data_IF_443239932177
#
_entry.id   IF_443239932177
#
_cell.length_a   1.000
_cell.length_b   1.000
_cell.length_c   1.000
_cell.angle_alpha   90.00
_cell.angle_beta   90.00
_cell.angle_gamma   90.00
#
_symmetry.space_group_name_H-M   'P 1'
#
loop_
_entity.id
_entity.type
_entity.pdbx_description
1 polymer ?
#
# COMPACT_ATOMS: atom_id res chain seq x y z
N UNK A 1 -14.33 -32.26 40.64
CA UNK A 1 -14.49 -32.28 38.98
C UNK A 1 -15.65 -33.12 38.36
N UNK A 2 -16.58 -32.14 38.20
CA UNK A 2 -18.09 -32.99 38.31
C UNK A 2 -17.94 -33.78 36.22
N UNK A 3 -18.01 -35.21 36.17
CA UNK A 3 -18.54 -36.13 35.24
C UNK A 3 -19.37 -35.16 34.13
N UNK A 4 -19.17 -35.00 33.07
CA UNK A 4 -20.33 -34.33 32.44
C UNK A 4 -20.88 -35.80 31.96
N UNK A 5 -22.51 -35.66 32.05
CA UNK A 5 -23.06 -36.64 32.11
C UNK A 5 -22.77 -37.61 30.24
N UNK A 6 -23.11 -38.10 30.19
CA UNK A 6 -22.81 -39.17 28.57
C UNK A 6 -23.91 -39.09 27.38
N UNK A 7 -24.93 -38.45 28.24
CA UNK A 7 -25.89 -37.69 27.03
C UNK A 7 -25.18 -36.50 26.85
N UNK A 8 -24.90 -35.19 27.79
CA UNK A 8 -24.36 -33.99 27.20
C UNK A 8 -23.76 -34.35 25.41
N UNK A 9 -22.58 -35.26 26.01
CA UNK A 9 -21.55 -35.48 24.92
C UNK A 9 -22.21 -36.06 23.91
N UNK A 10 -23.15 -36.56 23.92
CA UNK A 10 -23.86 -37.29 22.73
C UNK A 10 -24.43 -35.71 21.53
N UNK A 11 -25.16 -35.14 22.39
CA UNK A 11 -25.43 -34.00 21.83
C UNK A 11 -24.43 -33.01 20.88
N UNK A 12 -23.31 -33.02 22.05
CA UNK A 12 -22.21 -32.24 21.36
C UNK A 12 -22.04 -32.84 20.10
N UNK A 13 -21.68 -34.21 20.33
CA UNK A 13 -20.98 -34.87 18.57
C UNK A 13 -22.17 -34.47 17.19
N UNK A 14 -23.71 -34.90 18.23
CA UNK A 14 -24.55 -34.69 17.02
C UNK A 14 -24.58 -33.36 16.43
N UNK A 15 -24.81 -32.33 16.88
CA UNK A 15 -24.56 -30.95 16.53
C UNK A 15 -23.25 -30.28 15.74
N UNK A 16 -22.32 -31.36 16.32
CA UNK A 16 -20.66 -31.08 15.38
C UNK A 16 -21.35 -31.86 14.23
N UNK A 17 -21.79 -32.89 14.06
CA UNK A 17 -21.82 -33.58 13.35
C UNK A 17 -22.78 -32.83 12.02
N UNK A 18 -23.99 -32.26 12.44
CA UNK A 18 -24.88 -30.94 11.60
C UNK A 18 -24.53 -30.23 11.03
N UNK A 19 -23.29 -29.54 11.85
CA UNK A 19 -22.40 -28.21 11.31
C UNK A 19 -21.50 -28.82 10.39
N UNK A 20 -21.19 -29.49 10.41
CA UNK A 20 -20.24 -30.11 9.54
C UNK A 20 -21.03 -31.11 7.88
N UNK A 21 -22.37 -31.22 8.34
CA UNK A 21 -22.48 -31.64 7.12
C UNK A 21 -23.49 -30.35 6.28
N UNK A 22 -23.75 -29.38 6.82
CA UNK A 22 -23.82 -28.06 6.21
C UNK A 22 -23.27 -27.41 5.43
N UNK A 23 -21.45 -27.57 6.08
CA UNK A 23 -20.42 -26.95 5.41
C UNK A 23 -20.16 -27.93 4.13
N UNK A 24 -20.71 -29.09 4.13
CA UNK A 24 -20.45 -30.23 3.08
C UNK A 24 -21.42 -29.90 1.85
N UNK A 25 -22.65 -29.38 1.95
CA UNK A 25 -23.56 -28.91 1.27
C UNK A 25 -23.44 -27.59 0.64
N UNK A 26 -22.69 -26.38 1.41
CA UNK A 26 -22.62 -25.49 1.02
C UNK A 26 -21.49 -24.85 -0.08
N UNK A 27 -20.61 -25.94 -0.44
CA UNK A 27 -19.38 -26.21 -1.26
C UNK A 27 -19.76 -26.95 -2.65
N UNK A 28 -20.89 -27.57 -2.90
CA UNK A 28 -21.23 -28.55 -4.08
C UNK A 28 -22.24 -27.97 -4.88
N UNK A 29 -22.41 -26.54 -5.01
CA UNK A 29 -22.93 -25.49 -5.93
C UNK A 29 -22.17 -25.05 -7.35
N UNK A 30 -22.01 -26.83 -7.99
CA UNK A 30 -21.36 -26.47 -9.24
C UNK A 30 -22.11 -25.50 -9.98
N UNK A 31 -20.93 -24.12 -10.35
CA UNK A 31 -21.17 -23.19 -11.15
C UNK A 31 -21.67 -23.82 -12.68
N UNK A 32 -22.69 -24.54 -13.52
CA UNK A 32 -22.94 -24.52 -14.62
C UNK A 32 -22.80 -23.92 -14.89
N UNK A 33 -21.86 -23.42 -15.83
CA UNK A 33 -21.65 -22.45 -16.76
C UNK A 33 -22.60 -23.23 -18.38
N UNK A 34 -23.81 -22.45 -18.36
CA UNK A 34 -24.48 -22.46 -19.28
C UNK A 34 -24.02 -21.44 -20.35
N UNK A 35 -23.25 -22.56 -21.10
CA UNK A 35 -23.19 -22.15 -22.71
C UNK A 35 -24.17 -21.02 -23.58
N UNK A 36 -24.54 -19.97 -23.00
CA UNK A 36 -25.26 -18.78 -24.12
C UNK A 36 -23.78 -18.29 -24.95
N UNK A 37 -24.16 -18.87 -26.27
CA UNK A 37 -23.48 -18.48 -27.10
C UNK A 37 -24.18 -16.79 -27.65
N UNK A 38 -23.16 -15.48 -27.04
CA UNK A 38 -23.12 -14.05 -26.71
C UNK A 38 -21.80 -13.69 -27.20
N UNK A 39 -21.11 -13.79 -28.12
CA UNK A 39 -19.54 -13.27 -28.47
C UNK A 39 -19.57 -12.29 -27.76
N UNK A 40 -19.74 -12.01 -26.57
CA UNK A 40 -18.98 -10.81 -25.74
C UNK A 40 -17.78 -11.12 -25.01
N UNK A 41 -16.58 -10.73 -25.88
CA UNK A 41 -15.56 -11.15 -25.17
C UNK A 41 -15.50 -11.19 -23.98
N UNK A 42 -15.35 -11.40 -22.65
CA UNK A 42 -15.72 -11.01 -21.72
C UNK A 42 -14.54 -10.22 -20.94
N UNK A 43 -14.18 -9.20 -20.82
CA UNK A 43 -13.20 -8.47 -19.82
C UNK A 43 -12.77 -9.08 -18.61
N UNK A 44 -11.96 -9.59 -18.08
CA UNK A 44 -11.09 -9.67 -17.21
C UNK A 44 -10.37 -8.39 -16.50
N UNK A 45 -10.73 -8.02 -15.17
CA UNK A 45 -10.56 -7.14 -14.46
C UNK A 45 -9.96 -7.92 -12.94
N UNK A 46 -8.69 -7.61 -13.04
CA UNK A 46 -7.90 -8.27 -11.85
C UNK A 46 -7.39 -6.87 -10.64
N UNK A 47 -8.17 -7.65 -9.16
CA UNK A 47 -8.13 -6.39 -7.85
C UNK A 47 -7.45 -7.41 -6.78
N UNK A 48 -6.38 -6.31 -6.57
CA UNK A 48 -4.79 -6.69 -6.18
C UNK A 48 -4.88 -5.83 -4.83
N UNK A 49 -5.28 -6.52 -3.94
CA UNK A 49 -5.03 -6.03 -2.23
C UNK A 49 -3.72 -5.36 -1.93
N UNK A 50 -3.62 -4.99 -0.87
CA UNK A 50 -2.63 -4.07 -0.13
C UNK A 50 -2.53 -5.70 1.04
N UNK A 51 -1.42 -5.88 1.68
CA UNK A 51 -0.92 -6.60 2.55
C UNK A 51 0.56 -7.09 3.48
N UNK A 52 1.49 -5.64 2.37
CA UNK A 52 2.59 -5.89 2.91
C UNK A 52 3.48 -6.80 2.28
N UNK A 53 4.60 -7.67 2.57
CA UNK A 53 5.34 -8.62 2.31
C UNK A 53 4.15 -9.76 1.64
N UNK A 54 3.19 -10.16 2.00
CA UNK A 54 2.19 -11.00 1.60
C UNK A 54 0.99 -10.65 0.18
N UNK A 55 1.45 -9.39 -0.25
CA UNK A 55 0.63 -9.15 -1.42
C UNK A 55 1.95 -9.78 -2.66
N UNK A 56 3.04 -9.73 -2.23
CA UNK A 56 4.23 -10.63 -3.18
C UNK A 56 3.34 -11.63 -3.90
N UNK A 57 2.50 -12.17 -2.73
CA UNK A 57 1.64 -13.35 -4.20
C UNK A 57 0.84 -13.55 -4.67
N UNK A 58 0.53 -11.68 -4.97
CA UNK A 58 -0.12 -11.29 -6.54
C UNK A 58 0.46 -11.89 -7.65
N UNK A 59 1.76 -11.97 -7.90
CA UNK A 59 3.02 -12.57 -8.67
C UNK A 59 2.75 -13.29 -9.18
N UNK A 60 2.35 -14.33 -8.34
CA UNK A 60 2.12 -15.96 -8.39
C UNK A 60 0.36 -16.38 -9.37
N UNK A 61 -0.58 -15.24 -8.86
CA UNK A 61 -1.90 -14.95 -9.35
C UNK A 61 -1.51 -14.78 -10.79
N UNK A 62 -1.18 -13.52 -11.11
CA UNK A 62 -0.55 -13.11 -12.35
C UNK A 62 0.12 -14.27 -13.51
N UNK A 63 1.19 -14.81 -12.74
CA UNK A 63 1.48 -15.93 -13.68
C UNK A 63 0.69 -17.25 -13.72
N UNK A 64 -0.56 -17.65 -12.82
CA UNK A 64 -1.11 -18.40 -13.43
C UNK A 64 -2.05 -18.10 -14.17
N UNK A 65 -2.81 -16.87 -13.96
CA UNK A 65 -3.58 -16.18 -15.26
C UNK A 65 -2.65 -17.17 -16.85
N UNK A 66 -1.72 -15.50 -16.36
CA UNK A 66 -1.00 -15.97 -18.18
C UNK A 66 -0.95 -17.10 -18.66
N UNK A 67 -0.60 -18.48 -17.39
CA UNK A 67 -0.11 -19.75 -18.37
C UNK A 67 -1.42 -20.20 -18.31
N UNK A 68 -2.58 -20.11 -17.78
CA UNK A 68 -3.92 -20.38 -18.47
C UNK A 68 -4.65 -19.67 -19.71
N UNK A 69 -3.91 -18.76 -20.38
CA UNK A 69 -4.55 -18.03 -21.46
C UNK A 69 -5.36 -16.78 -21.16
N UNK A 70 -5.80 -17.06 -19.79
CA UNK A 70 -6.39 -15.66 -19.43
C UNK A 70 -6.05 -14.50 -19.24
N UNK A 71 -6.34 -13.52 -20.47
CA UNK A 71 -6.41 -12.16 -20.62
C UNK A 71 -6.43 -11.15 -18.93
N UNK A 72 -5.94 -10.56 -18.62
CA UNK A 72 -5.69 -9.44 -17.73
C UNK A 72 -6.03 -7.92 -18.58
N UNK A 73 -7.32 -7.46 -18.38
CA UNK A 73 -7.66 -6.60 -19.32
C UNK A 73 -7.70 -5.30 -18.61
N UNK A 74 -7.78 -5.32 -17.35
CA UNK A 74 -7.44 -3.95 -16.37
C UNK A 74 -7.34 -4.39 -14.78
N UNK A 75 -6.58 -3.47 -14.26
CA UNK A 75 -5.76 -4.08 -12.73
C UNK A 75 -6.06 -2.45 -11.94
N UNK A 76 -6.32 -2.87 -10.84
CA UNK A 76 -6.38 -2.05 -9.55
C UNK A 76 -5.54 -2.80 -8.75
N UNK A 77 -5.27 -1.89 -8.16
CA UNK A 77 -4.57 -2.29 -6.58
C UNK A 77 -4.49 -0.92 -5.35
N UNK A 78 -4.29 -1.61 -4.40
CA UNK A 78 -4.15 -0.99 -2.61
C UNK A 78 -2.63 -1.47 -2.26
N UNK A 79 -1.53 -0.72 -2.05
CA UNK A 79 -0.24 -0.84 -1.08
C UNK A 79 0.62 -1.79 -1.75
N UNK A 80 1.14 -2.74 -1.88
CA UNK A 80 1.77 -4.03 -2.22
C UNK A 80 0.76 -4.35 -3.45
N UNK A 81 -0.63 -4.30 -3.77
CA UNK A 81 -1.25 -4.36 -5.02
C UNK A 81 -1.13 -3.52 -6.08
N UNK A 82 -0.73 -2.38 -5.72
CA UNK A 82 -0.68 -1.61 -6.23
C UNK A 82 0.46 -1.44 -7.05
N UNK A 83 1.59 -1.42 -6.48
CA UNK A 83 2.58 -1.66 -6.87
C UNK A 83 3.30 -3.12 -7.96
N UNK A 84 2.86 -4.26 -7.15
CA UNK A 84 3.09 -5.25 -8.13
C UNK A 84 1.71 -5.33 -9.61
N UNK A 85 0.44 -4.15 -9.38
CA UNK A 85 -0.22 -4.34 -10.71
C UNK A 85 -0.09 -3.10 -11.11
N UNK A 86 1.20 -2.09 -10.68
CA UNK A 86 1.40 -1.17 -11.74
C UNK A 86 3.10 -1.74 -12.36
N UNK A 87 3.80 -2.32 -11.90
CA UNK A 87 4.60 -3.13 -12.85
C UNK A 87 4.40 -3.75 -13.89
N UNK A 88 3.25 -4.40 -13.44
CA UNK A 88 2.50 -5.04 -14.50
C UNK A 88 1.75 -4.41 -15.20
N UNK A 89 1.62 -3.14 -14.95
CA UNK A 89 0.76 -2.07 -16.30
C UNK A 89 1.39 -2.10 -17.24
N UNK A 90 2.81 -1.54 -16.75
CA UNK A 90 3.85 -0.85 -17.48
C UNK A 90 4.65 -1.56 -18.17
N UNK A 91 4.48 -2.95 -18.15
CA UNK A 91 4.64 -4.49 -18.67
C UNK A 91 5.87 -4.93 -18.21
N UNK A 92 6.17 -5.05 -16.57
CA UNK A 92 7.18 -5.66 -16.33
C UNK A 92 6.36 -7.54 -16.02
N UNK A 93 7.19 -8.28 -16.57
CA UNK A 93 6.99 -9.80 -16.93
C UNK A 93 6.87 -10.55 -15.51
N UNK A 94 6.43 -11.07 -14.82
CA UNK A 94 6.05 -12.00 -13.52
C UNK A 94 7.74 -12.39 -12.83
N UNK A 95 8.31 -12.75 -13.94
CA UNK A 95 9.88 -13.25 -13.66
C UNK A 95 10.36 -12.23 -13.34
N UNK A 96 10.68 -10.81 -13.78
CA UNK A 96 11.08 -10.07 -13.42
C UNK A 96 10.98 -9.10 -12.47
N UNK A 97 9.47 -9.46 -12.26
CA UNK A 97 8.88 -8.87 -11.00
C UNK A 97 9.34 -9.83 -9.38
N UNK A 98 9.68 -10.85 -9.73
CA UNK A 98 9.88 -12.00 -8.47
C UNK A 98 11.60 -11.71 -8.54
N UNK A 99 12.38 -11.20 -9.67
CA UNK A 99 14.20 -10.84 -9.62
C UNK A 99 13.71 -9.52 -8.98
N UNK A 100 12.99 -8.84 -9.21
CA UNK A 100 13.27 -7.50 -8.38
C UNK A 100 12.58 -7.59 -6.88
N UNK A 101 12.00 -8.15 -6.59
CA UNK A 101 11.60 -8.47 -4.88
C UNK A 101 12.03 -9.64 -4.62
N UNK A 102 12.73 -10.57 -4.88
CA UNK A 102 14.24 -11.28 -4.09
C UNK A 102 15.49 -10.61 -4.15
N UNK A 103 15.84 -9.93 -4.90
CA UNK A 103 16.80 -8.83 -5.24
C UNK A 103 17.36 -8.25 -3.64
N UNK A 104 18.08 -7.89 -3.46
CA UNK A 104 19.31 -7.16 -2.19
C UNK A 104 18.65 -5.36 -2.18
N UNK A 105 18.08 -4.77 -3.12
CA UNK A 105 17.98 -3.64 -3.91
C UNK A 105 16.78 -3.64 -3.06
N UNK A 106 15.73 -4.01 -3.32
CA UNK A 106 14.39 -3.96 -2.85
C UNK A 106 14.51 -4.08 -1.12
N UNK A 107 15.06 -4.70 -0.71
CA UNK A 107 15.16 -4.83 0.54
C UNK A 107 15.94 -3.94 1.21
N UNK A 108 16.78 -3.03 1.05
CA UNK A 108 17.49 -1.68 0.66
C UNK A 108 16.55 -0.79 0.91
N UNK A 109 16.04 -0.52 -0.34
CA UNK A 109 14.87 0.29 -0.87
C UNK A 109 13.92 0.72 0.53
N UNK A 110 13.20 -0.47 0.90
CA UNK A 110 12.02 -0.99 2.07
C UNK A 110 12.84 0.23 3.29
N UNK A 111 13.77 -0.39 3.39
CA UNK A 111 14.70 0.37 4.80
C UNK A 111 15.07 1.44 4.65
N UNK A 112 14.96 2.04 3.21
CA UNK A 112 15.07 3.34 3.38
C UNK A 112 16.70 3.54 3.35
N UNK A 113 17.79 2.48 2.83
CA UNK A 113 18.86 2.15 2.91
C UNK A 113 19.54 2.99 1.18
N UNK A 114 20.74 3.76 1.39
CA UNK A 114 20.74 4.35 -0.39
C UNK A 114 21.70 3.16 -1.21
N UNK A 115 21.58 3.13 -2.00
CA UNK A 115 22.27 2.09 -2.74
C UNK A 115 24.14 3.58 -2.62
N UNK A 116 24.89 2.38 -2.50
CA UNK A 116 26.35 3.18 -2.11
C UNK A 116 26.73 3.94 -3.27
N UNK A 117 26.24 3.90 -4.31
CA UNK A 117 26.35 5.15 -5.37
C UNK A 117 25.95 6.57 -5.80
N UNK A 118 24.83 6.29 -4.67
CA UNK A 118 24.07 8.13 -4.59
C UNK A 118 24.07 8.26 -3.16
N UNK A 119 24.81 7.45 -2.09
CA UNK A 119 25.14 8.09 -0.89
C UNK A 119 25.38 9.07 -0.23
N UNK A 120 26.65 9.00 -1.95
CA UNK A 120 27.58 10.17 -1.83
C UNK A 120 27.29 11.96 -1.97
N UNK A 121 26.21 11.78 -2.73
CA UNK A 121 25.57 13.44 -3.32
C UNK A 121 24.83 13.80 -1.93
N UNK A 122 24.10 13.32 -0.86
CA UNK A 122 23.21 13.72 0.19
C UNK A 122 24.13 13.58 1.43
N UNK A 123 25.11 14.59 1.66
CA UNK A 123 25.14 14.91 3.01
C UNK A 123 24.50 15.47 3.59
N UNK A 124 23.71 14.66 4.57
CA UNK A 124 22.99 14.73 5.82
C UNK A 124 23.56 14.79 6.76
N UNK A 125 23.57 15.43 8.04
CA UNK A 125 24.07 15.03 9.31
C UNK A 125 23.41 13.75 9.99
N UNK A 126 24.52 12.60 10.47
CA UNK A 126 23.93 11.70 10.89
C UNK A 126 22.72 11.24 11.67
N UNK A 127 21.68 10.25 11.31
CA UNK A 127 20.60 10.56 12.54
C UNK A 127 21.66 10.30 13.47
N UNK A 128 21.19 10.69 14.57
CA UNK A 128 21.39 10.29 15.85
C UNK A 128 20.47 8.71 16.51
N UNK A 129 21.02 8.16 16.89
CA UNK A 129 20.53 6.72 16.95
C UNK A 129 19.65 6.58 18.37
N UNK A 130 19.25 8.29 18.75
CA UNK A 130 18.48 8.41 19.76
C UNK A 130 16.86 8.65 18.62
N UNK A 131 16.12 7.54 19.15
CA UNK A 131 14.45 7.36 18.65
C UNK A 131 13.86 8.63 18.81
N UNK A 132 13.64 9.48 19.70
CA UNK A 132 13.58 10.52 20.28
C UNK A 132 14.46 11.36 20.25
N UNK A 133 14.37 12.63 19.82
CA UNK A 133 14.94 14.21 20.12
C UNK A 133 14.57 15.31 21.06
N UNK A 134 14.20 15.33 22.06
CA UNK A 134 13.40 16.61 22.73
C UNK A 134 14.20 18.26 22.71
N UNK A 135 14.14 18.56 21.46
CA UNK A 135 14.89 20.26 21.46
C UNK A 135 14.19 21.09 22.76
N UNK A 136 14.63 21.40 23.64
CA UNK A 136 14.10 22.47 24.39
C UNK A 136 14.64 23.85 23.75
N UNK A 137 13.67 24.53 22.66
CA UNK A 137 14.11 25.37 22.44
C UNK A 137 12.88 26.65 22.70
N UNK A 138 14.49 27.68 23.08
CA UNK A 138 13.13 29.02 23.50
C UNK A 138 13.30 29.86 22.27
N UNK A 139 12.04 29.36 21.37
CA UNK A 139 11.87 30.79 20.75
C UNK A 139 11.26 32.17 21.27
N UNK A 140 12.24 33.11 21.43
CA UNK A 140 12.08 34.38 21.23
C UNK A 140 10.89 34.77 20.46
N UNK A 141 10.34 35.29 20.85
CA UNK A 141 9.05 36.03 20.34
C UNK A 141 9.69 37.39 20.27
N UNK A 142 10.06 37.62 18.84
CA UNK A 142 10.14 38.83 18.69
C UNK A 142 9.68 40.30 19.40
N UNK A 143 8.30 39.81 18.97
CA UNK A 143 7.24 41.08 19.52
C UNK A 143 6.42 40.08 20.79
N UNK A 144 6.65 40.10 22.07
CA UNK A 144 5.51 39.22 23.11
C UNK A 144 4.68 40.74 23.54
N UNK A 145 3.46 40.18 23.11
CA UNK A 145 2.15 41.67 23.50
C UNK A 145 2.77 40.89 25.18
N UNK A 146 2.28 42.22 25.92
CA UNK A 146 2.69 42.20 27.59
C UNK A 146 1.07 41.97 27.89
N UNK A 147 1.75 41.22 29.36
CA UNK A 147 0.05 40.62 29.67
C UNK A 147 -0.48 41.70 30.47
N UNK A 148 -1.94 41.45 31.28
CA UNK A 148 -2.52 42.60 31.59
C UNK A 148 -2.32 42.93 33.07
N UNK A 149 -0.51 42.68 33.53
CA UNK A 149 -0.20 43.21 34.48
C UNK A 149 1.52 43.87 33.51
N UNK A 150 1.28 44.27 32.66
CA UNK A 150 2.58 44.54 32.14
C UNK A 150 4.11 43.98 32.50
N UNK A 151 4.28 42.47 32.36
CA UNK A 151 5.12 41.53 31.89
C UNK A 151 5.10 40.97 30.79
N UNK A 152 6.47 40.77 30.19
CA UNK A 152 6.87 40.40 29.17
C UNK A 152 7.27 38.61 29.86
N UNK A 153 6.14 37.92 29.81
CA UNK A 153 6.44 36.29 29.99
C UNK A 153 6.69 35.90 29.10
N UNK A 154 7.78 35.30 28.95
CA UNK A 154 8.70 34.09 28.00
C UNK A 154 8.00 32.98 28.29
N UNK A 155 6.73 32.47 27.33
CA UNK A 155 6.56 30.99 27.74
C UNK A 155 7.38 29.85 27.10
N UNK A 156 8.14 29.25 27.88
CA UNK A 156 8.54 28.36 27.38
C UNK A 156 7.69 27.69 26.58
N UNK A 157 7.65 27.05 25.46
CA UNK A 157 7.05 26.06 24.84
C UNK A 157 8.15 25.02 24.31
N UNK A 158 7.97 23.80 24.74
CA UNK A 158 8.48 22.53 24.93
C UNK A 158 8.02 22.25 23.27
N UNK A 159 8.67 21.76 22.56
CA UNK A 159 8.13 21.61 21.27
C UNK A 159 8.65 19.80 21.02
N UNK A 160 7.88 18.98 21.47
CA UNK A 160 8.13 17.66 21.17
C UNK A 160 8.41 17.48 19.53
N UNK A 161 8.96 17.30 18.92
CA UNK A 161 9.89 16.79 17.71
C UNK A 161 9.65 15.14 17.70
N UNK A 162 8.54 14.48 17.52
CA UNK A 162 8.50 12.96 17.26
C UNK A 162 8.61 12.42 15.88
N UNK A 163 9.24 11.28 15.57
CA UNK A 163 9.58 11.24 13.91
C UNK A 163 8.63 10.80 13.31
N UNK A 164 8.35 11.70 12.23
CA UNK A 164 7.20 11.42 11.64
C UNK A 164 7.43 9.89 10.77
N UNK A 165 8.10 9.28 10.31
CA UNK A 165 8.54 8.56 9.50
C UNK A 165 10.00 7.82 10.41
N UNK A 166 9.63 6.57 10.57
CA UNK A 166 10.58 5.31 10.42
C UNK A 166 11.68 5.04 9.61
N UNK A 167 11.47 5.40 8.44
CA UNK A 167 12.20 4.34 7.04
C UNK A 167 12.57 6.15 6.47
N UNK A 168 13.73 6.03 5.64
CA UNK A 168 13.81 7.21 5.00
C UNK A 168 12.94 7.35 3.47
N UNK A 169 12.40 7.77 2.91
CA UNK A 169 11.43 7.65 1.59
C UNK A 169 12.34 7.62 0.36
N UNK A 170 13.42 8.73 0.16
CA UNK A 170 13.71 8.88 -0.55
C UNK A 170 14.57 7.76 -1.69
N UNK A 171 15.05 6.37 -0.68
CA UNK A 171 15.67 5.64 -1.29
C UNK A 171 14.65 4.99 -2.71
N UNK A 172 13.18 4.84 -1.95
CA UNK A 172 12.05 3.99 -2.69
C UNK A 172 11.61 5.03 -3.92
N UNK A 173 11.10 6.07 -2.85
CA UNK A 173 11.10 7.59 -3.80
C UNK A 173 11.66 7.65 -5.13
N UNK A 174 13.09 7.43 -5.86
CA UNK A 174 14.15 7.53 -6.81
C UNK A 174 14.13 6.24 -7.60
N UNK A 175 13.89 5.04 -7.04
CA UNK A 175 13.31 4.20 -7.43
C UNK A 175 12.12 3.58 -8.23
N UNK A 176 11.08 3.75 -7.70
CA UNK A 176 10.31 4.40 -8.27
C UNK A 176 9.58 5.44 -9.16
N UNK A 177 10.37 6.09 -9.32
CA UNK A 177 10.88 7.32 -10.20
C UNK A 177 11.79 6.39 -11.54
N UNK A 178 12.68 5.85 -11.22
CA UNK A 178 13.69 5.19 -12.29
C UNK A 178 12.75 4.28 -13.00
N UNK A 179 11.55 3.80 -12.22
CA UNK A 179 10.80 2.21 -12.89
C UNK A 179 9.62 2.82 -13.34
N UNK A 180 8.78 3.98 -13.00
CA UNK A 180 7.56 4.07 -13.32
C UNK A 180 7.40 5.20 -13.88
N UNK A 181 8.21 6.47 -14.04
CA UNK A 181 8.12 7.72 -15.00
C UNK A 181 8.24 7.08 -16.43
N UNK A 182 9.01 6.66 -17.02
CA UNK A 182 9.30 6.47 -18.43
C UNK A 182 8.19 5.89 -18.72
N UNK A 183 7.41 5.03 -17.85
CA UNK A 183 6.23 4.63 -18.86
C UNK A 183 4.69 5.30 -18.84
N UNK A 184 4.97 5.78 -18.01
CA UNK A 184 4.02 7.58 -17.27
C UNK A 184 4.06 8.33 -18.25
N UNK A 185 5.32 9.05 -18.70
CA UNK A 185 5.46 9.90 -19.95
C UNK A 185 4.72 9.22 -21.45
N UNK A 186 5.13 8.05 -21.33
CA UNK A 186 4.49 7.23 -22.75
C UNK A 186 3.41 7.34 -22.52
N UNK A 187 2.74 6.99 -21.79
CA UNK A 187 1.09 6.70 -21.49
C UNK A 187 0.45 8.65 -21.26
N UNK A 188 1.50 9.36 -21.71
CA UNK A 188 0.34 10.71 -21.44
C UNK A 188 0.47 11.49 -19.90
N UNK A 189 0.45 10.52 -18.90
CA UNK A 189 0.25 10.38 -17.49
C UNK A 189 -1.14 10.35 -17.50
N UNK A 190 -1.76 9.37 -18.44
CA UNK A 190 -3.20 8.85 -18.21
C UNK A 190 -2.41 6.89 -17.99
N UNK A 191 -3.18 6.61 -16.98
CA UNK A 191 -3.08 5.37 -16.20
C UNK A 191 -4.04 4.01 -17.47
N UNK A 192 -4.93 4.66 -17.83
CA UNK A 192 -5.75 4.18 -18.92
C UNK A 192 -5.02 3.43 -20.21
N UNK A 193 -3.89 4.56 -20.27
CA UNK A 193 -3.50 4.23 -21.49
C UNK A 193 -2.06 3.14 -21.25
N UNK A 194 -1.62 2.97 -19.93
CA UNK A 194 -0.84 2.06 -19.96
C UNK A 194 -0.56 0.42 -21.06
N UNK A 195 0.13 -0.14 -20.73
CA UNK A 195 -0.04 -1.55 -21.32
C UNK A 195 -1.06 -2.34 -21.06
N UNK A 196 -1.34 -2.16 -19.79
CA UNK A 196 -2.59 -3.01 -19.04
C UNK A 196 -3.45 -1.44 -18.31
N UNK A 197 -4.49 -1.03 -19.15
CA UNK A 197 -5.33 -0.47 -18.10
C UNK A 197 -5.20 -0.15 -16.66
N UNK A 198 -4.61 0.99 -15.79
CA UNK A 198 -4.41 0.74 -14.46
C UNK A 198 -5.44 2.12 -13.28
N UNK A 199 -5.11 1.24 -12.08
CA UNK A 199 -5.66 2.53 -11.01
C UNK A 199 -5.09 2.25 -10.02
N UNK A 200 -4.50 2.94 -8.78
CA UNK A 200 -4.44 2.87 -7.61
C UNK A 200 -5.12 3.40 -6.59
N UNK A 201 -5.54 2.88 -5.02
CA UNK A 201 -6.23 3.76 -4.31
C UNK A 201 -5.19 4.10 -3.01
N UNK A 202 -5.35 5.58 -2.70
CA UNK A 202 -4.93 6.26 -1.80
C UNK A 202 -5.57 6.19 -0.57
N UNK A 203 -5.66 7.16 0.77
CA UNK A 203 -6.25 7.19 1.65
C UNK A 203 -5.94 8.79 2.27
N UNK A 204 -7.05 10.09 1.63
CA UNK A 204 -7.50 11.10 2.27
C UNK A 204 -7.65 10.76 3.67
N UNK A 205 -6.39 10.91 4.36
CA UNK A 205 -7.19 10.98 5.88
C UNK A 205 -7.75 12.32 6.45
N UNK A 206 -7.51 13.40 5.59
CA UNK A 206 -8.27 14.84 6.26
C UNK A 206 -9.91 14.40 5.78
N UNK A 207 -10.16 13.86 4.49
CA UNK A 207 -11.15 14.15 4.27
C UNK A 207 -11.80 13.03 4.12
N UNK A 208 -11.27 11.57 5.30
CA UNK A 208 -11.93 10.31 5.57
C UNK A 208 -12.64 9.68 4.56
N UNK A 209 -11.76 9.92 3.12
CA UNK A 209 -12.52 9.34 1.68
C UNK A 209 -10.95 7.97 0.89
N UNK A 210 -11.56 7.51 0.14
CA UNK A 210 -10.29 6.96 -0.46
C UNK A 210 -10.11 7.90 -1.53
N UNK A 211 -8.84 7.70 -1.96
CA UNK A 211 -8.38 8.47 -3.39
C UNK A 211 -8.29 7.83 -4.31
N UNK A 212 -8.75 8.14 -5.34
CA UNK A 212 -8.42 7.01 -6.89
C UNK A 212 -7.66 7.49 -7.50
N UNK A 213 -6.33 7.30 -7.86
CA UNK A 213 -5.32 7.82 -8.72
C UNK A 213 -5.64 6.98 -10.01
N UNK A 214 -6.27 7.82 -11.42
CA UNK A 214 -6.02 7.42 -12.89
C UNK A 214 -4.89 8.39 -13.67
N UNK A 215 -4.70 9.17 -13.20
CA UNK A 215 -3.53 10.10 -13.89
C UNK A 215 -2.38 10.77 -12.97
N UNK A 216 -1.79 11.35 -13.95
CA UNK A 216 -0.48 11.82 -13.30
C UNK A 216 0.83 11.50 -13.12
N UNK A 217 1.36 11.95 -11.69
CA UNK A 217 2.84 11.27 -11.77
C UNK A 217 2.50 9.61 -11.60
N UNK A 218 3.00 8.18 -11.79
CA UNK A 218 2.16 6.90 -12.03
C UNK A 218 2.89 6.46 -10.41
N UNK A 219 4.42 7.56 -10.03
CA UNK A 219 5.57 7.09 -9.33
C UNK A 219 4.92 7.50 -7.75
N UNK A 220 4.93 8.76 -7.82
CA UNK A 220 4.03 9.12 -6.97
C UNK A 220 2.31 8.80 -6.20
N UNK A 221 1.62 8.18 -7.00
CA UNK A 221 0.63 7.56 -7.05
C UNK A 221 0.59 6.08 -6.33
N UNK A 222 1.20 5.32 -6.93
CA UNK A 222 1.89 4.17 -6.55
C UNK A 222 2.49 3.92 -4.66
N UNK A 223 3.49 5.33 -4.99
CA UNK A 223 4.16 5.16 -3.56
C UNK A 223 3.06 6.02 -2.41
N UNK A 224 1.53 7.23 -3.10
CA UNK A 224 1.07 6.88 -2.09
C UNK A 224 0.26 6.05 -1.36
N UNK A 225 -0.19 5.19 -2.51
CA UNK A 225 -0.86 3.79 -2.34
C UNK A 225 -0.30 3.03 -0.82
N UNK A 226 1.17 2.50 -1.28
CA UNK A 226 2.19 2.23 0.16
C UNK A 226 2.50 3.20 1.18
N UNK A 227 2.24 4.11 1.50
CA UNK A 227 2.34 5.15 2.80
C UNK A 227 1.95 4.26 3.80
N UNK A 228 2.14 3.43 4.44
CA UNK A 228 2.24 2.99 5.75
C UNK A 228 2.44 3.79 6.98
N UNK A 229 1.88 4.55 7.51
CA UNK A 229 1.54 5.44 8.57
C UNK A 229 2.91 5.24 9.59
N UNK A 230 3.99 6.34 10.05
CA UNK A 230 5.08 5.82 11.06
C UNK A 230 6.17 5.33 9.87
N UNK A 231 6.09 4.20 8.70
CA UNK A 231 6.86 3.64 8.17
C UNK A 231 7.42 4.89 6.96
N UNK A 232 6.67 5.33 6.48
CA UNK A 232 6.74 6.17 5.47
C UNK A 232 6.36 7.19 5.62
N UNK A 233 7.03 8.73 4.93
CA UNK A 233 6.48 9.87 5.57
C UNK A 233 5.19 10.11 4.26
N UNK A 234 4.42 10.76 4.62
CA UNK A 234 3.26 10.83 3.58
C UNK A 234 3.13 11.67 2.78
N UNK A 235 2.85 11.48 1.12
CA UNK A 235 3.25 12.54 0.04
C UNK A 235 1.72 12.97 0.00
N UNK A 236 1.95 14.53 -0.76
CA UNK A 236 1.07 15.62 -1.27
C UNK A 236 0.66 15.41 -2.74
N UNK A 237 -0.58 14.96 -3.58
CA UNK A 237 -0.73 14.89 -4.71
C UNK A 237 -1.89 15.59 -4.65
N UNK A 238 -2.20 16.66 -5.35
CA UNK A 238 -3.20 17.62 -5.99
C UNK A 238 -4.05 17.98 -4.42
N UNK A 239 -2.51 19.07 -3.58
CA UNK A 239 -2.60 19.25 -2.31
C UNK A 239 -3.42 18.49 -1.45
N UNK A 240 -3.68 17.41 -1.95
CA UNK A 240 -4.33 16.26 -0.82
C UNK A 240 -2.98 15.39 -0.18
N UNK A 241 -2.73 15.30 1.09
CA UNK A 241 -2.06 14.82 2.06
C UNK A 241 -2.45 12.99 1.77
N UNK A 242 -1.78 12.01 1.03
CA UNK A 242 -2.33 10.71 1.21
C UNK A 242 -1.14 9.59 1.94
N UNK A 243 -1.90 8.65 1.72
CA UNK A 243 -1.51 7.74 3.00
C UNK A 243 -2.12 6.31 2.44
N UNK A 244 -1.43 5.33 3.03
CA UNK A 244 -1.93 4.12 2.64
C UNK A 244 -2.91 3.57 1.90
N UNK A 245 -3.72 2.84 0.85
CA UNK A 245 -5.21 3.07 1.02
C UNK A 245 -5.97 2.06 1.44
N UNK A 246 -5.35 0.56 1.95
CA UNK A 246 -6.02 0.13 2.90
C UNK A 246 -6.60 0.64 4.01
N UNK A 247 -6.60 1.47 4.82
CA UNK A 247 -7.20 2.45 5.50
C UNK A 247 -8.74 3.03 5.15
N UNK A 248 -9.22 2.94 3.93
CA UNK A 248 -10.53 2.82 3.04
C UNK A 248 -10.93 2.06 2.46
N UNK A 249 -10.22 1.57 1.68
CA UNK A 249 -10.21 0.34 0.66
C UNK A 249 -9.25 -0.08 0.17
N UNK A 250 -8.96 -1.20 0.78
CA UNK A 250 -8.18 -2.51 0.58
C UNK A 250 -8.37 -3.40 -0.12
N UNK A 251 -9.37 -3.33 -1.02
CA UNK A 251 -9.53 -4.06 -2.20
C UNK A 251 -10.82 -3.29 -2.92
N UNK A 252 -9.92 -2.43 -3.99
CA UNK A 252 -10.78 -1.95 -4.83
C UNK A 252 -11.49 -2.19 -6.03
N UNK A 253 -12.68 -2.77 -5.87
CA UNK A 253 -13.33 -3.61 -6.64
C UNK A 253 -14.29 -2.68 -7.44
#
# INVERSE_FOLDING_TARGET
MKRLSKSYLKSVWITLLLVVSVFQYAGATAFSLSDSTVNKTQRVGLVLSGGGAKGLSHIGVIKALEENNIPIDYICGTSMGAIVGGLYAIGYTTDEMIELFAGKEFDSWSRGEPEYEYGSFFYRDEPTPTMFSFGIGTKENKNPLPDKNGQVGSKKRVKLDLPVSFVKPYPMDLEFMRIFAPAAKASKYDFDSLMVPFFCVSSDIARKREFVSRKGDLSAAVRASMTYPFFFKPITIDSTLLFDGGFYNNFPW
#
